data_IF_087289461043
#
_entry.id   IF_087289461043
#
_cell.length_a   1.000
_cell.length_b   1.000
_cell.length_c   1.000
_cell.angle_alpha   90.00
_cell.angle_beta   90.00
_cell.angle_gamma   90.00
#
_symmetry.space_group_name_H-M   'P 1'
#
loop_
_entity.id
_entity.type
_entity.pdbx_description
1 polymer ?
#
# COMPACT_ATOMS: atom_id res chain seq x y z
N UNK A 1 -1.59 4.67 2.61
CA UNK A 1 -0.39 4.43 2.42
C UNK A 1 0.04 3.71 3.22
N UNK A 2 0.34 3.93 5.17
CA UNK A 2 0.88 2.53 5.96
C UNK A 2 0.02 1.55 5.68
N UNK A 3 -1.44 1.64 5.83
CA UNK A 3 -1.66 0.03 5.18
C UNK A 3 -1.16 -0.82 3.84
N UNK A 4 -1.05 -0.29 2.81
CA UNK A 4 -0.99 -0.82 1.48
C UNK A 4 0.96 -1.34 2.24
N UNK A 5 1.54 -0.53 2.80
CA UNK A 5 2.31 -1.00 2.69
C UNK A 5 2.79 -1.76 3.96
N UNK A 6 2.06 -2.15 5.52
CA UNK A 6 2.24 -2.64 6.18
C UNK A 6 1.67 -4.01 5.04
N UNK A 7 0.65 -4.10 4.41
CA UNK A 7 0.09 -5.04 3.82
C UNK A 7 1.49 -5.77 2.89
N UNK A 8 2.22 -5.16 2.02
CA UNK A 8 3.19 -5.47 1.41
C UNK A 8 4.18 -6.39 1.97
N UNK A 9 4.56 -5.93 3.06
CA UNK A 9 5.65 -6.98 4.03
C UNK A 9 5.47 -8.07 4.18
N UNK A 10 3.68 -8.42 4.86
CA UNK A 10 2.75 -9.57 5.71
C UNK A 10 3.12 -9.93 4.51
N UNK A 11 2.36 -9.66 3.05
CA UNK A 11 2.81 -10.85 1.86
C UNK A 11 3.93 -11.08 1.63
N UNK A 12 5.09 -10.61 2.14
CA UNK A 12 6.52 -11.11 1.40
C UNK A 12 6.66 -10.23 0.01
N UNK A 13 6.21 -9.23 -0.06
CA UNK A 13 6.66 -8.14 -1.31
C UNK A 13 7.90 -7.27 -0.71
N UNK A 14 8.24 -7.77 0.17
CA UNK A 14 9.66 -6.54 0.94
C UNK A 14 10.93 -7.18 0.16
N UNK A 15 11.43 -7.94 -1.17
CA UNK A 15 12.37 -8.20 -1.41
C UNK A 15 13.08 -7.09 -2.61
N UNK A 16 12.17 -6.41 -2.78
CA UNK A 16 12.99 -5.34 -3.59
C UNK A 16 12.17 -4.04 -3.44
N UNK A 17 12.94 -2.59 -3.59
CA UNK A 17 11.86 -1.51 -3.20
C UNK A 17 10.44 -1.31 -4.66
N UNK A 18 11.12 -1.92 -5.99
CA UNK A 18 9.89 -2.13 -6.64
C UNK A 18 8.95 -3.17 -6.51
N UNK A 19 8.96 -4.02 -5.95
CA UNK A 19 8.33 -4.88 -5.66
C UNK A 19 7.45 -4.57 -4.73
N UNK A 20 7.80 -3.86 -3.59
CA UNK A 20 6.76 -3.38 -2.43
C UNK A 20 6.00 -2.17 -3.20
N UNK A 21 6.59 -1.01 -3.89
CA UNK A 21 5.57 0.15 -4.50
C UNK A 21 4.80 -0.40 -5.75
N UNK A 22 4.86 -1.43 -6.11
CA UNK A 22 3.90 -2.49 -7.20
C UNK A 22 3.10 -3.22 -6.28
N UNK A 23 2.88 -3.56 -5.07
CA UNK A 23 2.31 -4.53 -4.38
C UNK A 23 1.50 -3.43 -3.44
N UNK A 24 2.17 -2.53 -3.16
CA UNK A 24 1.47 -0.85 -2.16
C UNK A 24 0.61 -0.50 -3.48
N UNK A 25 0.72 -0.23 -4.95
CA UNK A 25 -0.17 0.26 -5.54
C UNK A 25 -1.33 -0.45 -5.97
N UNK A 26 -0.76 -1.54 -6.07
CA UNK A 26 -2.30 -3.42 -5.85
C UNK A 26 -3.38 -2.88 -5.04
N UNK A 27 -2.56 -2.85 -4.02
CA UNK A 27 -3.24 -2.92 -2.60
C UNK A 27 -4.61 -2.02 -2.38
N UNK A 28 -3.69 -0.70 -2.73
CA UNK A 28 -4.14 0.49 -2.85
C UNK A 28 -5.59 0.20 -4.50
N UNK A 29 -5.31 0.22 -5.06
CA UNK A 29 -6.28 -0.07 -6.34
C UNK A 29 -7.42 -1.68 -6.28
N UNK A 30 -7.15 -2.56 -5.51
CA UNK A 30 -7.69 -3.29 -4.96
C UNK A 30 -8.84 -3.39 -3.81
N UNK A 31 -8.46 -1.87 -2.96
CA UNK A 31 -9.05 -1.63 -1.76
C UNK A 31 -10.60 -1.15 -2.23
N UNK A 32 -10.63 0.29 -3.64
CA UNK A 32 -11.78 0.38 -3.31
C UNK A 32 -12.88 -0.16 -4.52
N UNK A 33 -12.39 -1.19 -4.59
CA UNK A 33 -13.28 -1.99 -5.24
C UNK A 33 -14.37 -3.35 -4.31
N UNK A 34 -13.87 -3.03 -2.97
CA UNK A 34 -14.89 -3.93 -2.36
C UNK A 34 -16.15 -3.19 -2.17
N UNK A 35 -17.31 -3.55 -2.22
CA UNK A 35 -18.73 -3.37 -2.64
C UNK A 35 -18.71 -3.18 -0.12
N UNK A 36 -19.61 -2.64 0.27
CA UNK A 36 -20.35 -2.73 1.10
C UNK A 36 -20.23 -4.25 1.88
N UNK A 37 -19.54 -4.41 3.15
CA UNK A 37 -20.23 -5.62 3.89
C UNK A 37 -19.08 -6.62 4.48
N UNK A 38 -17.73 -6.01 4.65
CA UNK A 38 -16.48 -6.07 5.54
C UNK A 38 -16.31 -5.68 6.41
N UNK A 39 -17.09 -7.15 7.76
CA UNK A 39 -16.95 -6.48 9.21
C UNK A 39 -15.87 -6.23 10.13
N UNK A 40 -14.67 -5.02 9.31
CA UNK A 40 -13.93 -4.09 10.06
C UNK A 40 -14.42 -3.09 10.78
N UNK A 41 -14.21 -2.72 12.12
CA UNK A 41 -14.33 -1.89 12.98
C UNK A 41 -14.42 -0.37 12.64
N UNK A 42 -15.04 0.88 12.62
CA UNK A 42 -15.00 1.79 11.75
C UNK A 42 -13.72 2.73 11.79
N UNK A 43 -12.74 1.97 13.18
CA UNK A 43 -11.31 2.49 12.97
C UNK A 43 -10.49 1.78 12.34
N UNK A 44 -10.55 0.62 11.46
CA UNK A 44 -10.00 -0.14 10.77
C UNK A 44 -10.32 0.68 9.81
N UNK A 45 -11.49 0.52 9.10
CA UNK A 45 -12.16 0.99 7.92
C UNK A 45 -11.58 3.10 8.05
N UNK A 46 -11.36 3.56 9.04
CA UNK A 46 -10.70 4.79 8.64
C UNK A 46 -9.66 5.10 8.47
N UNK A 47 -8.55 3.70 8.98
CA UNK A 47 -7.26 3.52 8.82
C UNK A 47 -7.08 2.87 7.39
N UNK A 48 -7.40 2.35 7.21
CA UNK A 48 -8.20 1.66 5.59
C UNK A 48 -8.31 2.47 4.41
N UNK A 49 -9.45 3.50 4.63
CA UNK A 49 -9.60 4.32 3.99
C UNK A 49 -9.13 5.65 3.82
N UNK A 50 -8.59 6.23 5.42
CA UNK A 50 -7.83 7.64 5.56
C UNK A 50 -9.21 8.39 5.49
N UNK A 51 -9.74 8.03 6.14
CA UNK A 51 -11.17 9.02 5.98
C UNK A 51 -11.85 9.79 5.10
N UNK A 52 -11.49 8.85 3.71
CA UNK A 52 -12.11 9.16 2.67
C UNK A 52 -13.80 8.15 2.75
N UNK A 53 -14.37 8.73 3.57
CA UNK A 53 -15.87 8.68 3.30
C UNK A 53 -16.20 8.65 1.63
N UNK A 54 -16.51 7.40 1.30
CA UNK A 54 -17.02 7.06 0.02
C UNK A 54 -16.12 7.43 -1.52
N UNK A 55 -15.54 6.63 -1.40
CA UNK A 55 -14.23 6.42 -2.71
C UNK A 55 -13.49 6.14 -3.04
N UNK A 56 -12.98 5.12 -3.91
CA UNK A 56 -11.53 4.45 -4.58
C UNK A 56 -10.22 5.28 -3.81
N UNK A 57 -9.39 4.71 -3.09
CA UNK A 57 -8.63 4.94 -3.09
C UNK A 57 -7.91 5.08 -3.80
N UNK A 58 -7.48 7.19 -4.66
CA UNK A 58 -6.52 7.13 -5.89
C UNK A 58 -5.16 7.65 -5.73
N UNK A 59 -4.96 7.07 -4.06
CA UNK A 59 -3.40 7.63 -4.13
C UNK A 59 -2.48 6.81 -4.75
N UNK A 60 -0.82 6.72 -4.55
CA UNK A 60 -0.19 6.37 -5.72
C UNK A 60 1.23 6.31 -4.48
N UNK A 61 2.04 5.49 -4.62
CA UNK A 61 3.17 5.31 -4.08
C UNK A 61 4.16 6.00 -4.42
N UNK A 62 4.97 6.71 -4.04
CA UNK A 62 6.26 7.42 -4.29
C UNK A 62 7.11 6.93 -3.18
N UNK A 63 8.58 7.06 -4.12
CA UNK A 63 9.82 6.41 -3.22
C UNK A 63 10.73 8.03 -3.80
N UNK A 64 11.15 8.25 -2.98
CA UNK A 64 12.09 9.75 -3.14
C UNK A 64 13.37 9.23 -2.20
N UNK A 65 14.86 9.27 -2.69
CA UNK A 65 15.78 8.78 -2.04
C UNK A 65 17.10 10.25 -2.46
N UNK A 66 18.13 10.79 -1.59
CA UNK A 66 18.88 10.66 -2.06
C UNK A 66 20.39 10.51 -3.09
N UNK A 67 20.40 9.54 -3.21
CA UNK A 67 21.26 8.58 -4.50
C UNK A 67 20.29 7.91 -5.42
N UNK A 68 20.74 7.66 -6.85
CA UNK A 68 20.48 7.04 -7.77
C UNK A 68 20.48 5.23 -7.22
N UNK A 69 19.36 4.90 -7.76
CA UNK A 69 19.42 3.10 -7.06
C UNK A 69 18.64 2.29 -8.10
N UNK A 70 18.79 1.42 -8.72
CA UNK A 70 17.70 0.53 -9.77
C UNK A 70 16.89 0.01 -8.20
N UNK A 71 15.67 0.19 -8.28
CA UNK A 71 14.49 -0.41 -7.56
C UNK A 71 14.24 -1.51 -7.29
N UNK A 72 14.48 -1.86 -8.82
CA UNK A 72 14.20 -3.72 -8.91
C UNK A 72 15.67 -4.37 -8.36
N UNK A 73 17.20 -3.37 -8.41
CA UNK A 73 18.25 -4.73 -7.67
C UNK A 73 18.15 -4.43 -6.01
N UNK A 74 17.96 -3.46 -5.77
CA UNK A 74 18.35 -2.75 -4.00
C UNK A 74 16.72 -3.62 -3.06
N UNK A 75 17.50 -3.99 -2.03
CA UNK A 75 16.83 -4.97 -0.84
C UNK A 75 16.29 -3.93 -0.18
N UNK A 76 14.95 -4.36 0.31
CA UNK A 76 14.44 -3.70 1.20
C UNK A 76 15.18 -4.11 2.50
N UNK A 77 15.53 -3.18 3.54
CA UNK A 77 16.06 -3.84 4.56
C UNK A 77 15.25 -2.61 5.90
N UNK A 78 14.99 -2.99 6.57
CA UNK A 78 14.64 -2.99 7.93
C UNK A 78 15.79 -2.06 9.21
#
# INVERSE_FOLDING_TARGET
MTYSFVQAIERGHGNTYGNMLNAMRSTISNTGTKPDGGNGTPLLTMLLSGGSYFGRLRQAPQLTAYGKFDVNSKRFSF
#
